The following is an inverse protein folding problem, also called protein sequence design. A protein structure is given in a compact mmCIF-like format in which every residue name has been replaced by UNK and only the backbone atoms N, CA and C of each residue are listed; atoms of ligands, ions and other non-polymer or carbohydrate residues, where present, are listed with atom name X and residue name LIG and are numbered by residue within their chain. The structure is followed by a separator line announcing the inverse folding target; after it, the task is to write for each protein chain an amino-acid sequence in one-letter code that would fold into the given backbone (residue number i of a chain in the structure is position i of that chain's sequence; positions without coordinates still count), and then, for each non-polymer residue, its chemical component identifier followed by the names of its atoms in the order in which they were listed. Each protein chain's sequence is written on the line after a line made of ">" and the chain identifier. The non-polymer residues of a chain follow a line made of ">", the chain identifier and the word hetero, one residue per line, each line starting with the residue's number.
data_IF_963353951366
#
_entry.id   IF_963353951366
#
_cell.length_a   1.000
_cell.length_b   1.000
_cell.length_c   1.000
_cell.angle_alpha   90.00
_cell.angle_beta   90.00
_cell.angle_gamma   90.00
#
_symmetry.space_group_name_H-M   'P 1'
#
loop_
_entity.id
_entity.type
_entity.pdbx_description
1 polymer ?
#
# COMPACT_ATOMS: atom_id res chain seq x y z
N UNK A 1 -1.97 -12.95 -14.92
CA UNK A 1 -2.51 -12.94 -13.13
C UNK A 1 -2.41 -12.26 -12.27
N UNK A 2 -3.13 -11.75 -11.75
CA UNK A 2 -1.98 -10.48 -10.21
C UNK A 2 -1.74 -11.24 -9.33
N UNK A 3 -0.72 -10.58 -8.85
CA UNK A 3 -0.35 -11.42 -7.76
C UNK A 3 -0.32 -10.72 -6.22
N UNK A 4 -0.37 -11.42 -4.98
CA UNK A 4 -0.21 -10.97 -3.82
C UNK A 4 1.05 -10.15 -3.31
N UNK A 5 0.85 -9.11 -2.86
CA UNK A 5 1.98 -8.74 -2.36
C UNK A 5 1.89 -7.94 -0.52
N UNK A 6 2.70 -8.00 0.29
CA UNK A 6 2.51 -7.56 1.41
C UNK A 6 2.73 -6.28 1.92
N UNK A 7 2.10 -5.49 2.42
CA UNK A 7 1.71 -4.21 2.42
C UNK A 7 2.31 -3.88 4.07
N UNK A 8 3.28 -3.41 4.25
CA UNK A 8 4.12 -3.08 6.17
C UNK A 8 2.91 -1.69 6.43
N UNK A 9 2.07 -1.27 5.72
CA UNK A 9 1.90 0.23 6.57
C UNK A 9 1.20 -0.29 8.02
N UNK A 10 0.20 -1.29 8.35
CA UNK A 10 -0.02 -1.69 9.62
C UNK A 10 0.75 -2.38 10.31
N UNK A 11 1.71 -2.81 10.48
CA UNK A 11 2.56 -3.79 10.98
C UNK A 11 4.08 -2.32 11.53
N UNK A 12 4.17 -1.62 10.84
CA UNK A 12 5.49 -0.69 10.93
C UNK A 12 5.53 0.29 11.93
N UNK A 13 4.23 0.46 12.94
CA UNK A 13 3.52 1.47 13.47
C UNK A 13 2.78 0.80 14.62
N UNK A 14 2.43 1.81 15.58
CA UNK A 14 1.62 1.39 16.79
C UNK A 14 0.19 1.74 16.14
N UNK A 15 0.29 2.89 15.67
CA UNK A 15 -1.37 3.42 15.15
C UNK A 15 -1.38 3.59 13.57
N UNK A 16 -2.86 3.13 12.92
CA UNK A 16 -2.58 3.45 11.52
C UNK A 16 -4.07 3.37 11.50
N UNK A 17 -4.51 4.16 10.58
CA UNK A 17 -6.08 3.93 9.93
C UNK A 17 -6.68 3.10 9.05
N UNK A 18 -7.21 2.01 10.08
CA UNK A 18 -7.53 1.28 9.54
C UNK A 18 -8.37 0.01 10.53
N UNK A 19 -9.81 -0.04 10.09
CA UNK A 19 -10.71 -0.39 11.06
C UNK A 19 -10.43 -2.10 11.17
N UNK A 20 -10.69 -2.40 12.58
CA UNK A 20 -10.81 -4.15 12.83
C UNK A 20 -9.23 -4.86 13.09
N UNK A 21 -8.44 -3.57 12.83
CA UNK A 21 -6.83 -4.25 13.26
C UNK A 21 -6.46 -4.52 14.42
N UNK A 22 -6.84 -3.63 15.46
CA UNK A 22 -7.17 -3.81 16.83
C UNK A 22 -6.96 -5.51 17.85
N UNK A 23 -7.64 -6.08 17.37
CA UNK A 23 -7.81 -7.75 17.18
C UNK A 23 -6.66 -8.59 16.76
N UNK A 24 -5.75 -7.87 15.63
CA UNK A 24 -4.65 -8.56 14.41
C UNK A 24 -3.56 -8.33 15.47
N UNK A 25 -3.23 -7.30 16.36
CA UNK A 25 -1.98 -6.78 16.74
C UNK A 25 -1.51 -7.06 18.15
N UNK A 26 -0.84 -6.94 18.61
CA UNK A 26 -0.06 -7.06 20.23
C UNK A 26 -0.74 -6.70 20.91
N UNK A 27 -1.60 -6.66 22.20
CA UNK A 27 -2.01 -5.92 23.42
C UNK A 27 -1.01 -4.83 23.44
N UNK A 28 0.22 -5.40 23.57
CA UNK A 28 1.29 -4.19 23.86
C UNK A 28 1.92 -3.61 22.87
N UNK A 29 1.78 -2.58 22.15
CA UNK A 29 2.18 -2.17 20.91
C UNK A 29 4.25 -1.67 20.96
N UNK A 30 4.25 -2.21 21.69
CA UNK A 30 6.01 -1.44 22.15
C UNK A 30 6.52 -2.02 20.61
N UNK A 31 7.85 -1.43 20.25
CA UNK A 31 8.83 -2.08 19.08
C UNK A 31 9.29 -3.49 19.04
N UNK A 32 9.72 -4.37 20.24
CA UNK A 32 9.60 -5.57 19.95
C UNK A 32 8.25 -6.43 19.76
N UNK A 33 7.29 -6.36 20.66
CA UNK A 33 6.38 -6.96 20.03
C UNK A 33 5.65 -6.39 18.51
N UNK A 34 5.62 -5.74 18.67
CA UNK A 34 5.28 -4.93 16.77
C UNK A 34 6.54 -5.57 15.74
N UNK A 35 7.94 -5.16 16.09
CA UNK A 35 8.90 -6.15 15.26
C UNK A 35 8.53 -7.91 14.91
N UNK A 36 8.44 -8.67 16.29
CA UNK A 36 7.98 -10.12 16.16
C UNK A 36 6.57 -9.87 15.61
N UNK A 37 5.70 -9.38 15.74
CA UNK A 37 4.65 -9.27 14.73
C UNK A 37 4.60 -9.23 13.39
N UNK A 38 5.35 -8.41 12.76
CA UNK A 38 5.63 -8.14 11.77
C UNK A 38 6.27 -9.14 10.54
N UNK A 39 7.75 -9.85 11.69
CA UNK A 39 8.15 -10.93 10.76
C UNK A 39 7.44 -12.34 11.10
N UNK A 40 6.32 -12.53 12.20
CA UNK A 40 5.27 -13.26 11.89
C UNK A 40 4.63 -13.54 10.27
N UNK A 41 4.09 -12.24 10.41
CA UNK A 41 3.44 -12.39 9.05
C UNK A 41 4.74 -12.29 7.96
N UNK A 42 5.28 -11.85 7.74
CA UNK A 42 6.06 -12.04 7.00
C UNK A 42 6.77 -13.51 6.27
N UNK A 43 7.13 -14.30 7.59
CA UNK A 43 7.12 -15.43 7.70
C UNK A 43 6.17 -16.31 6.60
N UNK A 44 4.85 -16.10 7.55
CA UNK A 44 3.92 -16.40 6.73
C UNK A 44 3.68 -16.22 5.21
N UNK A 45 3.81 -14.98 4.84
CA UNK A 45 3.90 -14.31 3.43
C UNK A 45 4.97 -15.03 2.89
N UNK A 46 5.92 -15.58 3.15
CA UNK A 46 7.56 -16.62 2.45
C UNK A 46 6.75 -17.37 2.45
N UNK A 47 6.05 -18.72 3.66
CA UNK A 47 5.49 -19.36 3.36
C UNK A 47 4.51 -19.67 2.25
N UNK A 48 3.61 -18.91 2.40
CA UNK A 48 2.75 -18.77 1.38
C UNK A 48 2.95 -18.39 -0.24
N UNK A 49 4.32 -18.07 -0.65
CA UNK A 49 4.93 -18.23 -1.65
C UNK A 49 5.08 -16.36 -2.34
N UNK A 50 4.53 -15.47 -1.36
CA UNK A 50 4.38 -14.33 -1.71
C UNK A 50 5.99 -14.07 -1.38
N UNK A 51 6.45 -13.24 -2.59
CA UNK A 51 8.07 -12.57 -2.91
C UNK A 51 7.87 -11.24 -3.01
N UNK A 52 7.08 -10.21 -2.78
CA UNK A 52 7.14 -8.77 -2.72
C UNK A 52 6.40 -7.74 -1.10
N UNK A 53 7.35 -7.19 -0.86
CA UNK A 53 6.84 -6.45 0.10
C UNK A 53 7.23 -5.17 -0.10
N UNK A 54 6.49 -4.40 0.17
CA UNK A 54 6.05 -3.15 0.27
C UNK A 54 6.36 -2.08 1.71
N UNK A 55 7.24 -1.25 1.65
CA UNK A 55 7.73 -0.28 2.83
C UNK A 55 7.09 0.86 2.47
N UNK A 56 7.60 2.02 3.55
CA UNK A 56 7.88 3.14 3.71
C UNK A 56 8.60 3.90 4.63
N UNK A 57 9.40 5.17 4.10
CA UNK A 57 9.95 5.68 5.18
C UNK A 57 8.93 6.34 6.16
N UNK A 58 7.61 6.62 5.86
CA UNK A 58 6.56 7.01 7.06
C UNK A 58 5.58 5.75 7.95
N UNK A 59 6.02 4.64 7.37
CA UNK A 59 5.04 3.34 7.91
C UNK A 59 6.50 2.95 9.21
N UNK A 60 6.78 4.14 9.94
CA UNK A 60 7.17 4.12 11.31
C UNK A 60 8.61 3.36 11.03
N UNK A 61 8.39 1.90 11.69
CA UNK A 61 10.00 1.27 11.91
C UNK A 61 10.32 0.51 10.69
N UNK A 62 8.74 0.06 9.81
CA UNK A 62 8.83 -0.76 8.74
C UNK A 62 10.05 -1.36 7.99
N UNK A 63 10.69 -0.48 7.64
CA UNK A 63 12.29 -0.91 6.99
C UNK A 63 13.24 -1.69 8.03
N UNK A 64 13.03 -0.65 8.65
CA UNK A 64 13.72 -1.45 10.33
C UNK A 64 13.70 -2.74 10.43
N UNK A 65 12.65 -2.86 10.22
CA UNK A 65 11.52 -4.53 10.74
C UNK A 65 12.12 -5.24 9.41
N UNK A 66 11.77 -4.81 8.45
CA UNK A 66 12.01 -5.58 7.07
C UNK A 66 13.44 -6.07 6.98
N UNK A 67 14.52 -5.19 7.58
CA UNK A 67 15.82 -5.21 7.25
C UNK A 67 16.27 -6.19 8.49
N UNK A 68 15.92 -6.36 9.68
CA UNK A 68 16.06 -7.19 10.62
C UNK A 68 15.66 -8.66 9.86
N UNK A 69 14.39 -9.18 9.44
CA UNK A 69 14.02 -10.02 8.52
C UNK A 69 14.50 -10.73 7.36
N UNK A 70 15.25 -9.90 6.81
CA UNK A 70 15.68 -9.81 5.31
C UNK A 70 16.64 -11.58 5.17
N UNK A 71 17.77 -11.51 6.04
CA UNK A 71 18.56 -12.25 6.11
C UNK A 71 18.65 -13.71 6.07
N UNK A 72 18.67 -14.44 4.57
CA UNK A 72 18.30 -15.60 4.53
C UNK A 72 16.91 -15.43 3.48
N UNK A 73 16.48 -14.51 3.19
CA UNK A 73 15.17 -14.17 2.20
C UNK A 73 16.09 -13.06 0.74
N UNK A 74 16.20 -13.69 0.10
CA UNK A 74 17.36 -12.77 -0.94
C UNK A 74 16.39 -13.01 -2.32
N UNK A 75 15.59 -13.56 -2.47
CA UNK A 75 14.66 -13.85 -3.64
C UNK A 75 13.18 -13.03 -2.99
N UNK A 76 13.26 -11.80 -2.20
CA UNK A 76 12.11 -11.27 -2.50
C UNK A 76 12.61 -9.87 -2.83
N UNK A 77 11.10 -9.19 -3.64
CA UNK A 77 11.40 -8.05 -4.54
C UNK A 77 11.05 -6.85 -3.03
N UNK A 78 11.55 -6.18 -3.08
CA UNK A 78 11.75 -4.91 -1.83
C UNK A 78 11.22 -2.91 -2.59
N UNK A 79 10.03 -3.36 -2.26
CA UNK A 79 9.64 -1.77 -2.57
C UNK A 79 9.45 -0.87 -1.18
N UNK A 80 9.97 0.45 -1.44
CA UNK A 80 9.82 1.31 -0.51
C UNK A 80 9.52 2.99 -0.59
N UNK A 81 9.20 3.66 -0.06
CA UNK A 81 8.65 5.07 -0.51
C UNK A 81 9.14 5.96 0.32
N UNK A 82 9.05 7.49 -0.28
CA UNK A 82 9.84 8.80 0.37
C UNK A 82 8.27 9.88 0.02
N UNK A 83 8.43 10.42 0.62
CA UNK A 83 7.68 12.02 0.95
C UNK A 83 6.74 12.33 2.28
N UNK A 84 7.31 11.19 2.84
CA UNK A 84 6.42 11.52 4.30
C UNK A 84 7.55 11.47 5.03
N UNK A 85 7.60 11.77 6.13
CA UNK A 85 8.59 11.69 7.59
C UNK A 85 7.21 11.39 8.69
N UNK A 86 7.99 10.50 9.24
CA UNK A 86 6.63 9.38 10.07
C UNK A 86 7.57 10.63 11.27
N UNK A 87 6.34 11.45 12.23
CA UNK A 87 6.50 12.64 13.28
C UNK A 87 5.67 12.34 14.46
N UNK A 88 5.03 11.02 14.72
CA UNK A 88 4.24 10.52 15.90
C UNK A 88 5.41 9.65 17.37
N UNK A 89 6.82 9.39 17.13
CA UNK A 89 7.92 9.63 18.29
C UNK A 89 6.79 7.82 18.66
N UNK A 90 6.34 7.08 17.95
CA UNK A 90 6.18 5.90 18.39
C UNK A 90 4.90 5.85 19.24
N UNK A 91 4.24 7.23 19.19
CA UNK A 91 3.25 7.66 20.02
C UNK A 91 1.59 7.05 19.29
N UNK A 92 0.92 6.23 19.71
CA UNK A 92 -0.72 6.30 19.18
C UNK A 92 -1.28 7.21 19.29
N UNK A 93 -1.64 8.22 19.78
CA UNK A 93 -1.95 9.15 20.67
C UNK A 93 -1.62 10.72 19.72
N UNK A 94 -0.28 10.29 18.89
CA UNK A 94 -0.31 11.36 18.44
C UNK A 94 -0.94 12.22 17.29
N UNK A 95 -1.15 13.98 17.59
CA UNK A 95 -1.90 14.96 16.55
C UNK A 95 -1.99 14.70 15.67
N UNK A 96 -0.46 14.63 15.12
CA UNK A 96 0.21 14.48 13.76
C UNK A 96 0.85 13.12 13.41
N UNK A 97 0.84 12.50 12.95
CA UNK A 97 1.91 10.73 12.69
C UNK A 97 2.57 11.31 11.37
N UNK A 98 2.71 11.58 10.72
CA UNK A 98 3.17 11.93 9.44
C UNK A 98 3.04 13.49 8.76
N UNK A 99 4.37 14.08 8.32
CA UNK A 99 3.96 15.23 7.56
C UNK A 99 4.59 15.05 5.97
N UNK A 100 3.70 15.52 5.20
CA UNK A 100 4.10 15.70 3.57
C UNK A 100 5.13 16.22 3.49
N UNK A 101 6.44 16.37 2.32
CA UNK A 101 7.33 16.82 1.98
C UNK A 101 7.54 16.23 0.94
N UNK A 102 7.14 16.71 -0.69
CA UNK A 102 7.85 16.50 -1.89
C UNK A 102 9.07 17.29 -2.40
N UNK A 103 10.21 17.82 -1.69
CA UNK A 103 11.02 18.16 -2.09
C UNK A 103 12.57 17.27 -2.38
N UNK A 104 13.50 17.96 -2.92
CA UNK A 104 14.71 17.27 -3.53
C UNK A 104 15.60 16.98 -2.00
N UNK A 105 15.46 18.16 -0.69
CA UNK A 105 16.42 17.61 0.02
C UNK A 105 15.58 16.80 0.98
N UNK A 106 14.10 16.48 1.06
CA UNK A 106 13.46 15.36 1.92
C UNK A 106 13.77 13.93 1.00
N UNK A 107 13.49 13.84 -0.30
CA UNK A 107 14.30 12.87 -0.95
C UNK A 107 15.21 11.67 -1.07
N UNK A 108 16.71 13.73 -1.22
CA UNK A 108 18.02 13.30 -1.05
C UNK A 108 18.12 12.38 0.54
N UNK A 109 17.48 13.29 1.87
CA UNK A 109 17.70 12.44 3.02
C UNK A 109 16.88 11.33 3.05
N UNK A 110 15.49 10.69 2.77
CA UNK A 110 14.91 9.67 3.09
C UNK A 110 15.79 8.49 2.13
N UNK A 111 16.14 8.97 1.04
CA UNK A 111 17.07 7.77 0.13
C UNK A 111 18.15 7.76 0.66
N UNK A 112 18.98 8.40 1.71
CA UNK A 112 19.69 7.64 2.34
C UNK A 112 19.83 6.95 3.73
N UNK A 113 18.79 7.51 4.27
CA UNK A 113 17.97 6.53 5.62
C UNK A 113 17.66 5.23 4.77
N UNK A 114 16.80 5.21 3.98
CA UNK A 114 16.57 3.68 3.16
C UNK A 114 17.66 3.25 2.97
N UNK A 115 18.61 3.69 2.18
CA UNK A 115 20.60 2.71 1.79
C UNK A 115 20.94 2.21 3.22
N UNK A 116 20.70 3.11 4.12
CA UNK A 116 21.25 2.26 5.85
C UNK A 116 20.61 1.21 6.49
N UNK A 117 19.82 0.95 6.38
CA UNK A 117 18.84 0.04 6.84
C UNK A 117 18.33 -1.45 5.64
N UNK A 118 17.98 -0.64 4.11
CA UNK A 118 17.50 -1.91 3.11
C UNK A 118 18.76 -2.39 2.54
N UNK A 119 19.17 -3.08 2.61
CA UNK A 119 20.52 -4.29 1.22
C UNK A 119 20.08 -3.66 0.27
N UNK A 120 19.26 -3.43 -0.19
CA UNK A 120 18.92 -3.26 -1.90
C UNK A 120 17.48 -2.38 -2.13
N UNK A 121 16.77 -2.04 -2.92
CA UNK A 121 15.47 -1.55 -3.04
C UNK A 121 15.43 -1.62 -4.37
N UNK A 122 14.55 -2.36 -4.81
CA UNK A 122 13.75 -3.01 -6.05
C UNK A 122 13.04 -2.28 -6.84
N UNK A 123 12.13 -1.27 -5.80
CA UNK A 123 11.35 -0.14 -6.43
C UNK A 123 11.21 1.16 -5.47
N UNK A 124 11.25 2.20 -5.84
CA UNK A 124 11.37 3.16 -4.71
C UNK A 124 10.82 4.56 -5.07
N UNK A 125 9.42 4.90 -4.54
CA UNK A 125 8.05 5.19 -4.84
C UNK A 125 8.02 6.54 -4.01
N UNK A 126 7.62 7.63 -4.85
CA UNK A 126 7.08 8.88 -4.43
C UNK A 126 5.38 8.60 -3.71
N UNK A 127 5.68 9.04 -2.70
CA UNK A 127 4.31 8.61 -1.26
C UNK A 127 2.85 9.19 -1.77
N UNK A 128 2.30 9.02 -2.49
CA UNK A 128 1.05 10.19 -2.43
C UNK A 128 1.18 11.09 -3.05
N UNK A 129 1.72 10.91 -4.40
CA UNK A 129 2.12 11.80 -5.74
C UNK A 129 0.25 12.29 -6.14
N UNK A 130 0.38 14.04 -6.08
CA UNK A 130 -1.12 14.84 -6.24
C UNK A 130 -0.79 15.55 -7.57
N UNK A 131 -1.81 15.80 -7.89
CA UNK A 131 -1.74 16.52 -9.43
C UNK A 131 -0.61 18.10 -9.23
N UNK A 132 -1.20 18.61 -7.92
CA UNK A 132 -0.34 19.65 -7.39
C UNK A 132 1.20 19.90 -6.85
N UNK A 133 1.62 18.51 -6.83
CA UNK A 133 2.86 18.10 -5.88
C UNK A 133 3.95 18.73 -6.88
N UNK A 134 4.70 19.73 -5.89
CA UNK A 134 6.02 20.28 -7.03
C UNK A 134 7.21 19.61 -7.34
N UNK A 135 7.20 18.27 -7.44
CA UNK A 135 7.73 17.02 -8.09
C UNK A 135 7.63 17.45 -9.26
N UNK A 136 6.24 17.77 -10.17
CA UNK A 136 6.27 18.33 -11.59
C UNK A 136 6.79 19.19 -12.09
N UNK A 137 7.50 19.83 -11.60
CA UNK A 137 8.72 21.51 -11.97
C UNK A 137 9.62 21.10 -11.50
N UNK A 138 10.22 20.60 -10.75
CA UNK A 138 11.41 20.32 -10.28
C UNK A 138 12.01 19.62 -10.47
N UNK A 139 12.89 20.17 -11.64
CA UNK A 139 13.75 19.11 -12.46
C UNK A 139 14.79 18.75 -11.90
N UNK A 140 15.51 19.88 -11.12
CA UNK A 140 17.17 19.06 -9.89
C UNK A 140 16.10 17.72 -9.29
N UNK A 141 14.72 17.80 -8.60
CA UNK A 141 14.50 16.37 -8.15
C UNK A 141 14.43 15.18 -8.89
N UNK A 142 13.87 15.36 -10.26
CA UNK A 142 13.88 14.63 -10.91
C UNK A 142 14.89 13.75 -11.45
N UNK A 143 15.58 14.89 -11.63
CA UNK A 143 17.03 13.91 -12.04
C UNK A 143 17.77 13.67 -11.26
N UNK A 144 17.70 13.93 -10.11
CA UNK A 144 18.21 13.43 -8.50
C UNK A 144 17.54 11.87 -8.20
N UNK A 145 15.98 11.72 -8.78
CA UNK A 145 15.67 10.21 -8.67
C UNK A 145 16.08 9.82 -9.65
N UNK A 146 16.55 10.23 -11.24
CA UNK A 146 16.73 9.27 -12.39
C UNK A 146 17.95 8.67 -11.73
N UNK A 147 18.88 9.36 -11.11
CA UNK A 147 20.22 9.22 -10.78
C UNK A 147 20.73 8.01 -9.46
N UNK A 148 19.48 7.20 -9.11
CA UNK A 148 19.87 6.96 -7.84
C UNK A 148 19.49 5.11 -8.74
N UNK A 149 19.51 5.34 -10.00
CA UNK A 149 19.77 3.73 -10.77
C UNK A 149 18.72 2.46 -10.36
N UNK A 150 17.28 3.08 -9.64
CA UNK A 150 16.64 1.89 -9.09
C UNK A 150 15.22 2.88 -9.85
N UNK A 151 14.58 1.20 -10.02
CA UNK A 151 13.21 1.46 -10.07
C UNK A 151 12.58 2.25 -9.90
N UNK A 152 11.76 3.52 -10.55
CA UNK A 152 11.11 4.31 -9.61
C UNK A 152 9.49 4.39 -10.16
N UNK A 153 8.28 4.62 -8.86
CA UNK A 153 7.43 4.95 -9.24
C UNK A 153 6.82 5.95 -7.94
N UNK A 154 5.54 5.73 -8.13
CA UNK A 154 4.57 6.35 -7.57
C UNK A 154 3.29 6.16 -6.71
N UNK A 155 2.79 6.30 -5.55
CA UNK A 155 1.60 6.33 -4.99
C UNK A 155 0.83 7.32 -5.43
N UNK A 156 -0.62 7.07 -5.46
CA UNK A 156 -1.20 8.54 -5.21
C UNK A 156 -2.47 8.36 -3.96
N UNK A 157 -3.01 9.47 -3.89
CA UNK A 157 -4.22 9.55 -2.04
C UNK A 157 -5.16 10.93 -3.15
N UNK A 158 -5.80 10.62 -2.68
CA UNK A 158 -7.10 11.58 -2.63
C UNK A 158 -8.45 11.46 -4.32
N UNK A 159 -9.71 12.03 -4.40
CA UNK A 159 -10.28 12.37 -4.85
C UNK A 159 -10.27 11.89 -6.29
N UNK A 160 -8.63 12.64 -6.77
CA UNK A 160 -8.34 13.17 -8.16
C UNK A 160 -7.32 12.37 -8.72
N UNK A 161 -6.67 10.91 -8.38
CA UNK A 161 -6.12 10.46 -8.16
C UNK A 161 -5.97 10.35 -9.96
N UNK A 162 -6.69 10.10 -11.09
CA UNK A 162 -6.53 10.06 -12.41
C UNK A 162 -5.40 10.96 -12.65
N UNK A 163 -6.23 12.36 -12.62
CA UNK A 163 -5.42 13.51 -12.86
C UNK A 163 -3.27 13.10 -12.37
N UNK A 164 -3.30 12.93 -11.61
CA UNK A 164 -2.29 12.72 -10.94
C UNK A 164 -1.30 11.99 -11.42
N UNK A 165 -1.87 10.38 -11.97
CA UNK A 165 -1.56 9.07 -12.98
C UNK A 165 -1.22 10.07 -14.37
N UNK A 166 -2.46 10.65 -14.87
CA UNK A 166 -2.04 11.25 -16.13
C UNK A 166 -0.85 12.23 -16.22
N UNK A 167 -0.69 12.90 -15.54
CA UNK A 167 0.10 13.72 -15.58
C UNK A 167 1.37 13.22 -15.20
N UNK A 168 1.76 12.10 -14.12
CA UNK A 168 2.93 11.19 -14.00
C UNK A 168 3.38 10.67 -15.07
N UNK A 169 2.33 10.28 -15.93
CA UNK A 169 2.79 9.49 -17.09
C UNK A 169 3.61 10.21 -18.56
N UNK A 170 3.12 11.80 -18.13
CA UNK A 170 3.98 12.71 -19.06
C UNK A 170 5.34 12.73 -18.46
N UNK A 171 5.89 12.60 -17.39
CA UNK A 171 7.23 12.56 -16.89
C UNK A 171 8.41 11.59 -17.84
N UNK A 172 7.73 10.54 -17.83
CA UNK A 172 8.26 9.12 -18.64
C UNK A 172 9.48 8.40 -17.73
N UNK A 173 9.29 8.63 -16.62
CA UNK A 173 10.45 8.66 -15.70
C UNK A 173 10.54 7.12 -14.83
N UNK A 174 8.63 6.94 -14.75
CA UNK A 174 8.31 6.10 -13.46
C UNK A 174 8.10 4.34 -14.40
N UNK A 175 7.98 3.16 -13.96
CA UNK A 175 7.79 2.56 -14.12
C UNK A 175 6.97 1.29 -13.83
N UNK A 176 6.26 2.41 -12.46
CA UNK A 176 5.03 1.84 -11.79
C UNK A 176 3.70 2.87 -10.98
N UNK A 177 2.76 2.40 -11.04
CA UNK A 177 1.75 3.52 -9.87
C UNK A 177 1.06 2.16 -8.77
N UNK A 178 1.14 2.90 -8.04
CA UNK A 178 0.77 1.96 -6.70
C UNK A 178 -1.08 3.31 -6.28
N UNK A 179 -2.11 2.58 -6.68
CA UNK A 179 -3.22 3.00 -6.34
C UNK A 179 -4.16 2.39 -5.68
N UNK A 180 -5.40 3.43 -4.86
CA UNK A 180 -6.05 2.87 -4.08
C UNK A 180 -7.13 2.75 -5.52
N UNK A 181 -7.74 1.33 -5.72
CA UNK A 181 -8.85 0.65 -6.03
C UNK A 181 -9.32 0.22 -5.17
N UNK A 182 -10.80 -0.48 -5.36
CA UNK A 182 -11.60 -1.62 -4.38
C UNK A 182 -12.93 -1.30 -5.48
N UNK A 183 -14.10 -2.41 -4.66
CA UNK A 183 -15.34 -1.93 -5.10
C UNK A 183 -16.20 -0.75 -4.44
N UNK A 184 -15.34 -0.12 -3.85
CA UNK A 184 -15.99 1.50 -3.16
C UNK A 184 -15.41 2.41 -3.92
N UNK A 185 -14.88 2.27 -4.30
CA UNK A 185 -13.38 3.40 -4.73
C UNK A 185 -13.02 2.79 -6.16
N UNK A 186 -13.60 3.33 -7.05
CA UNK A 186 -13.20 2.76 -8.74
C UNK A 186 -13.05 3.98 -9.85
N UNK A 187 -12.96 4.67 -9.27
CA UNK A 187 -12.87 6.15 -9.93
C UNK A 187 -11.12 6.57 -10.63
N UNK A 188 -10.34 5.74 -10.00
CA UNK A 188 -8.58 5.53 -10.74
C UNK A 188 -8.97 4.72 -11.80
N UNK A 189 -9.79 3.43 -11.97
CA UNK A 189 -9.56 2.11 -12.95
C UNK A 189 -9.04 2.61 -14.47
N UNK A 190 -9.65 3.66 -15.02
CA UNK A 190 -9.62 4.06 -16.77
C UNK A 190 -8.11 4.94 -16.48
N UNK A 191 -7.76 5.28 -15.28
CA UNK A 191 -6.46 5.99 -15.67
C UNK A 191 -5.26 4.63 -15.49
N UNK A 192 -5.28 4.14 -14.49
CA UNK A 192 -4.93 2.69 -13.96
C UNK A 192 -4.75 2.22 -15.37
N UNK A 193 -5.35 1.90 -15.82
CA UNK A 193 -5.56 1.05 -17.17
C UNK A 193 -4.77 1.98 -18.37
N UNK A 194 -4.74 2.87 -18.73
CA UNK A 194 -4.21 3.96 -19.00
C UNK A 194 -2.97 3.62 -18.70
N UNK A 195 -1.97 3.74 -17.48
CA UNK A 195 -0.90 3.81 -17.40
C UNK A 195 -0.23 2.14 -17.37
N UNK A 196 -1.03 1.07 -17.23
CA UNK A 196 -0.93 -0.24 -17.91
C UNK A 196 -0.58 -0.64 -18.99
N UNK A 197 -0.93 0.17 -19.90
CA UNK A 197 -1.00 0.38 -21.32
C UNK A 197 0.02 0.76 -22.03
N UNK A 198 0.69 1.74 -21.38
CA UNK A 198 1.59 2.54 -21.30
C UNK A 198 3.06 1.92 -20.76
N UNK A 199 3.12 0.75 -20.44
CA UNK A 199 4.03 -0.28 -19.67
C UNK A 199 4.11 0.38 -18.46
N UNK A 200 3.11 0.49 -17.35
CA UNK A 200 3.72 0.84 -15.96
C UNK A 200 2.86 -0.69 -15.56
N UNK A 201 3.76 -1.03 -14.39
CA UNK A 201 2.98 -1.76 -12.94
C UNK A 201 2.34 -1.20 -12.18
N UNK A 202 0.83 -1.69 -12.52
CA UNK A 202 -0.13 -1.02 -11.52
C UNK A 202 0.04 -2.24 -10.39
N UNK A 203 -0.21 -1.36 -9.36
CA UNK A 203 -0.11 -1.99 -7.57
C UNK A 203 -1.31 -1.33 -7.40
N UNK A 204 -2.50 -2.45 -6.73
CA UNK A 204 -3.20 -1.58 -6.36
C UNK A 204 -3.45 -1.83 -4.36
N UNK A 205 -3.63 -0.88 -3.82
CA UNK A 205 -3.50 -0.67 -2.12
C UNK A 205 -4.53 -0.39 -1.70
N UNK A 206 -4.88 -0.32 -0.43
CA UNK A 206 -6.32 -0.04 0.48
C UNK A 206 -7.46 -0.80 0.06
N UNK A 207 -7.00 -1.94 -0.84
CA UNK A 207 -8.30 -2.99 -1.02
C UNK A 207 -9.47 -3.81 -0.72
N UNK A 208 -9.27 -3.67 0.53
CA UNK A 208 -10.59 -3.81 1.64
C UNK A 208 -10.95 -2.67 2.22
N UNK A 209 -10.71 -1.49 1.42
CA UNK A 209 -11.36 0.00 2.09
C UNK A 209 -10.77 0.38 3.72
N UNK A 210 -9.55 0.47 3.85
CA UNK A 210 -9.39 0.28 4.98
C UNK A 210 -9.97 -0.22 6.28
N UNK A 211 -10.19 -1.77 5.96
CA UNK A 211 -11.18 -2.38 6.87
C UNK A 211 -12.48 -2.38 6.75
N UNK A 212 -13.25 -1.16 5.83
CA UNK A 212 -14.61 -1.08 5.71
C UNK A 212 -15.66 -2.59 5.18
N UNK A 213 -14.60 -2.91 4.01
CA UNK A 213 -15.33 -4.07 3.44
C UNK A 213 -15.41 -5.45 3.95
N UNK A 214 -14.87 -5.09 5.27
CA UNK A 214 -14.56 -6.31 6.52
C UNK A 214 -15.30 -6.25 7.58
N UNK A 215 -15.38 -5.46 8.26
CA UNK A 215 -16.16 -4.74 9.38
C UNK A 215 -17.44 -4.84 9.56
N UNK A 216 -17.78 -4.20 8.32
CA UNK A 216 -19.01 -3.42 8.30
C UNK A 216 -19.30 -3.82 5.85
N UNK A 217 -19.46 -5.28 5.88
CA UNK A 217 -18.95 -5.34 4.35
C UNK A 217 -20.65 -4.74 3.62
N UNK A 218 -20.75 -4.47 2.27
CA UNK A 218 -21.83 -4.56 1.76
C UNK A 218 -22.55 -5.64 1.62
N UNK A 219 -23.73 -6.12 1.46
CA UNK A 219 -24.68 -7.12 1.77
C UNK A 219 -24.29 -7.59 0.24
N UNK A 220 -24.06 -7.24 -0.72
CA UNK A 220 -23.30 -8.62 -1.77
C UNK A 220 -22.19 -9.09 -1.75
N UNK A 221 -20.96 -8.23 -0.94
CA UNK A 221 -20.00 -8.74 -0.19
C UNK A 221 -20.13 -9.84 0.67
N UNK A 222 -20.60 -9.49 1.77
CA UNK A 222 -21.26 -10.50 2.66
C UNK A 222 -21.99 -11.73 2.35
N UNK A 223 -23.20 -11.90 1.27
CA UNK A 223 -23.51 -12.41 0.70
C UNK A 223 -22.47 -13.53 -0.13
N UNK A 224 -21.93 -12.79 -0.78
CA UNK A 224 -20.70 -13.94 -1.50
C UNK A 224 -19.62 -14.46 -0.77
N UNK A 225 -19.24 -13.75 0.17
CA UNK A 225 -18.42 -14.46 1.10
C UNK A 225 -19.11 -15.48 1.57
N UNK A 226 -19.80 -15.29 1.96
CA UNK A 226 -21.02 -16.74 2.25
C UNK A 226 -21.22 -17.66 1.53
N UNK A 227 -21.77 -17.27 0.36
CA UNK A 227 -21.42 -18.31 -0.78
C UNK A 227 -20.63 -19.04 -1.11
N UNK A 228 -19.35 -18.54 -1.04
CA UNK A 228 -18.17 -18.87 -1.57
C UNK A 228 -17.31 -20.00 -0.51
N UNK A 229 -18.10 -19.81 0.96
CA UNK A 229 -17.10 -20.24 2.21
C UNK A 229 -15.89 -19.29 2.35
N UNK A 230 -15.42 -17.91 2.27
CA UNK A 230 -14.25 -17.50 2.50
C UNK A 230 -14.57 -15.91 3.41
N UNK A 231 -13.57 -15.19 3.58
CA UNK A 231 -14.08 -14.38 4.45
C UNK A 231 -13.78 -12.75 3.13
N UNK A 232 -14.91 -11.99 3.82
CA UNK A 232 -15.37 -10.62 2.63
C UNK A 232 -13.73 -9.83 2.26
N UNK A 233 -13.26 -9.89 3.02
CA UNK A 233 -11.64 -9.64 2.57
C UNK A 233 -11.21 -10.42 0.87
N UNK A 234 -11.52 -11.73 1.18
CA UNK A 234 -11.14 -12.57 -0.14
C UNK A 234 -11.83 -11.73 -1.32
N UNK A 235 -12.78 -11.72 -1.26
CA UNK A 235 -14.02 -11.52 -1.98
C UNK A 235 -13.74 -10.27 -2.51
N UNK A 236 -13.58 -9.04 -1.88
CA UNK A 236 -13.00 -7.83 -2.17
C UNK A 236 -11.54 -7.70 -2.69
N UNK A 237 -11.18 -8.45 -2.56
CA UNK A 237 -9.31 -8.56 -3.04
C UNK A 237 -9.61 -9.28 -4.64
N UNK A 238 -10.57 -10.16 -4.64
CA UNK A 238 -10.71 -11.28 -5.91
C UNK A 238 -11.27 -10.32 -7.13
N UNK A 239 -12.27 -9.30 -6.36
CA UNK A 239 -12.79 -8.09 -7.15
C UNK A 239 -11.92 -7.42 -8.15
N UNK A 240 -10.77 -6.88 -7.16
CA UNK A 240 -9.40 -6.43 -7.60
C UNK A 240 -8.39 -7.11 -8.40
N UNK A 241 -8.09 -8.45 -8.25
CA UNK A 241 -7.38 -9.28 -9.36
C UNK A 241 -7.75 -9.25 -10.09
N UNK A 242 -9.51 -9.80 -10.60
CA UNK A 242 -9.50 -9.74 -11.60
C UNK A 242 -10.07 -8.78 -12.89
N UNK A 243 -9.03 -7.30 -12.81
CA UNK A 243 -8.77 -6.14 -13.09
C UNK A 243 -7.93 -6.48 -14.29
N UNK A 244 -8.12 -6.62 -15.91
CA UNK A 244 -7.04 -6.78 -16.73
C UNK A 244 -5.54 -6.26 -16.63
N UNK A 245 -6.13 -4.95 -16.00
CA UNK A 245 -4.84 -3.64 -15.45
C UNK A 245 -4.47 -3.67 -14.53
N UNK A 246 -4.46 -4.66 -13.61
CA UNK A 246 -3.77 -5.16 -12.04
C UNK A 246 -2.68 -5.96 -12.19
N UNK A 247 -1.28 -5.81 -12.00
CA UNK A 247 -0.33 -7.05 -12.04
C UNK A 247 -0.26 -7.16 -10.26
N UNK A 248 -0.19 -6.68 -9.51
CA UNK A 248 -0.24 -6.27 -7.81
C UNK A 248 -1.24 -6.09 -7.06
N UNK A 249 -1.85 -7.00 -6.00
CA UNK A 249 -2.74 -6.60 -4.98
C UNK A 249 -1.84 -6.68 -3.73
N UNK A 250 -1.66 -5.35 -3.04
CA UNK A 250 -1.15 -5.18 -1.52
C UNK A 250 -2.08 -5.68 -0.82
N UNK A 251 -1.40 -6.91 0.17
CA UNK A 251 -2.15 -7.10 1.69
C UNK A 251 -2.01 -6.04 2.31
N UNK A 252 -2.47 -5.80 2.80
CA UNK A 252 -2.04 -4.87 4.40
C UNK A 252 -3.04 -5.71 5.90
N UNK A 253 -2.33 -7.27 5.35
CA UNK A 253 -2.81 -8.20 6.82
C UNK A 253 -1.87 -7.32 7.93
N UNK A 254 -2.34 -7.13 9.23
CA UNK A 254 -1.90 -7.25 10.40
C UNK A 254 -1.45 -8.89 11.28
N UNK A 255 -1.90 -9.75 10.61
CA UNK A 255 -1.59 -11.14 11.36
C UNK A 255 -1.76 -12.07 10.18
N UNK A 256 -0.51 -13.24 10.63
CA UNK A 256 -1.08 -14.82 9.85
C UNK A 256 -2.40 -15.26 9.47
N UNK A 257 -3.38 -14.93 10.13
CA UNK A 257 -5.07 -15.17 9.85
C UNK A 257 -5.72 -14.27 8.53
N UNK A 258 -5.18 -13.23 8.84
CA UNK A 258 -5.79 -12.34 7.73
C UNK A 258 -5.21 -12.20 6.41
N UNK A 259 -3.61 -13.10 6.39
CA UNK A 259 -3.14 -13.09 5.14
C UNK A 259 -3.35 -14.06 4.79
N UNK A 260 -3.75 -15.23 5.55
CA UNK A 260 -4.38 -16.42 5.11
C UNK A 260 -5.15 -16.46 4.29
N UNK A 261 -6.77 -15.30 4.68
CA UNK A 261 -7.72 -14.88 4.17
C UNK A 261 -7.67 -14.52 2.79
N UNK A 262 -6.85 -13.48 3.03
CA UNK A 262 -6.61 -12.82 1.35
C UNK A 262 -5.30 -13.22 0.49
N UNK A 263 -5.03 -14.45 0.59
CA UNK A 263 -4.69 -15.39 0.00
C UNK A 263 -6.11 -16.04 -0.86
N UNK A 264 -6.80 -16.40 -0.32
CA UNK A 264 -7.97 -17.06 -1.26
C UNK A 264 -8.56 -16.29 -2.21
N UNK A 265 -8.06 -14.49 -2.17
CA UNK A 265 -8.59 -13.77 -3.34
C UNK A 265 -7.79 -14.44 -4.68
N UNK A 266 -7.14 -15.08 -4.67
CA UNK A 266 -6.55 -15.38 -6.01
C UNK A 266 -6.86 -16.84 -6.26
N UNK A 267 -8.03 -17.45 -6.05
CA UNK A 267 -8.04 -18.70 -6.07
C UNK A 267 -10.14 -18.95 -6.23
N UNK A 268 -10.54 -17.57 -5.94
CA UNK A 268 -12.09 -17.40 -6.27
C UNK A 268 -12.17 -16.36 -7.33
N UNK A 269 -13.83 -16.83 -7.91
CA UNK A 269 -14.47 -16.05 -8.71
C UNK A 269 -15.39 -14.92 -8.29
N UNK A 270 -15.59 -13.83 -8.33
CA UNK A 270 -16.68 -13.23 -8.13
C UNK A 270 -17.17 -12.33 -9.18
N UNK A 271 -18.75 -11.88 -8.93
CA UNK A 271 -19.50 -10.89 -9.53
C UNK A 271 -20.12 -10.42 -8.85
N UNK A 272 -19.93 -9.06 -8.47
CA UNK A 272 -20.34 -8.19 -7.99
C UNK A 272 -21.20 -6.97 -8.33
N UNK A 273 -22.16 -6.61 -8.56
CA UNK A 273 -22.83 -5.01 -8.75
C UNK A 273 -22.11 -3.69 -8.56
N UNK A 274 -22.27 -3.18 -9.01
CA UNK A 274 -21.92 -1.73 -8.79
C UNK A 274 -21.84 -1.06 -7.30
N UNK A 275 -20.81 -0.99 -7.00
CA UNK A 275 -20.57 -0.61 -5.49
C UNK A 275 -20.39 0.67 -4.97
N UNK A 276 -19.76 1.28 -6.37
CA UNK A 276 -18.70 2.29 -5.79
C UNK A 276 -19.40 3.51 -5.46
N UNK A 277 -18.73 4.63 -4.46
CA UNK A 277 -19.15 5.84 -3.98
C UNK A 277 -18.37 6.52 -4.73
N UNK A 278 -19.67 8.06 -4.73
CA UNK A 278 -18.74 9.25 -5.57
C UNK A 278 -17.51 9.21 -4.63
N UNK A 279 -16.41 10.03 -4.99
CA UNK A 279 -14.68 9.57 -5.11
C UNK A 279 -15.17 10.51 -3.91
N UNK A 280 -15.43 11.37 -4.12
CA UNK A 280 -15.21 13.01 -2.53
C UNK A 280 -15.94 12.27 -1.83
N UNK A 281 -16.88 11.75 -1.85
CA UNK A 281 -17.52 10.80 -0.43
C UNK A 281 -16.56 9.48 0.34
N UNK A 282 -16.25 8.74 -1.11
CA UNK A 282 -14.94 8.14 -0.25
C UNK A 282 -14.01 7.95 0.73
N UNK A 283 -13.28 9.63 0.07
CA UNK A 283 -11.82 9.88 0.17
C UNK A 283 -12.37 11.06 1.70
N UNK A 284 -13.57 11.41 1.40
CA UNK A 284 -14.44 12.17 2.69
C UNK A 284 -14.03 10.95 4.26
N UNK A 285 -14.70 9.70 4.01
CA UNK A 285 -14.90 9.03 4.83
C UNK A 285 -13.63 8.65 5.88
N UNK A 286 -13.01 8.00 4.34
CA UNK A 286 -11.18 7.55 4.88
C UNK A 286 -10.68 8.39 5.55
N UNK A 287 -10.47 10.45 5.08
CA UNK A 287 -9.91 11.00 5.75
C UNK A 287 -10.75 10.87 7.46
N UNK A 288 -11.88 10.57 7.86
CA UNK A 288 -12.79 10.54 8.69
C UNK A 288 -12.57 9.55 9.89
N UNK A 289 -11.90 8.37 9.17
CA UNK A 289 -11.12 7.38 9.95
C UNK A 289 -10.22 7.66 11.32
N UNK A 290 -10.08 7.14 12.44
CA UNK A 290 -9.81 7.07 13.33
C UNK A 290 -7.58 6.82 13.23
N UNK A 291 -7.12 7.04 13.88
CA UNK A 291 -5.94 6.36 14.23
C UNK A 291 -5.81 5.55 15.20
N UNK A 292 -5.88 3.84 15.18
CA UNK A 292 -5.79 2.95 16.07
C UNK A 292 -4.66 2.15 16.25
#
# INVERSE_FOLDING_TARGET
>A
MAQLALGLASLGRPAYINLGREGALPAVRDIESMRAQCHRVLDTAYELGIRWVDAARSYGLSEDFLSSWLPGHDDVTISSKWGYAYTADWRPDAEVHEVKEHSLARFTQQWQETQALLPRVDLYQVHSLTADSPLFSDRALQDAMVAIGVSLGFSTSGPRQSDAIRKALGLGIFSSVQSTWNVLETSAGEALAEAHDAGLRVIIKEGVANGRLVVDPPQAVAAQAKALGVGPDAVALAAIARQPWVDVVLSGAASPEQLMSNVDALRIEVDLPDLAEPAEQYWKTRAGLSWN
#
